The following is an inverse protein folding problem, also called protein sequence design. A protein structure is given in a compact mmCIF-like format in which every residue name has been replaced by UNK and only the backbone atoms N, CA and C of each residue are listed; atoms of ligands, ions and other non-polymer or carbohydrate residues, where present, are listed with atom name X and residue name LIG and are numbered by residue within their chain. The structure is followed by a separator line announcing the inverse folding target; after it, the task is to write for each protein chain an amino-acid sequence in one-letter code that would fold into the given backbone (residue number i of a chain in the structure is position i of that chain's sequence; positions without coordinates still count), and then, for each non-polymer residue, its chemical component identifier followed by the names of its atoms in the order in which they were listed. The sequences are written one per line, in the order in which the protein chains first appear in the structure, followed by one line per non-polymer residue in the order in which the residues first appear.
data_IF_029588832704
#
_entry.id   IF_029588832704
#
_cell.length_a   1.000
_cell.length_b   1.000
_cell.length_c   1.000
_cell.angle_alpha   90.00
_cell.angle_beta   90.00
_cell.angle_gamma   90.00
#
_symmetry.space_group_name_H-M   'P 1'
#
loop_
_entity.id
_entity.type
_entity.pdbx_description
1 polymer ?
#
# COMPACT_ATOMS: atom_id res chain seq x y z
N UNK A 1 -1.25 -16.87 -15.97
CA UNK A 1 -2.38 -16.38 -16.68
C UNK A 1 -1.80 -14.60 -17.67
N UNK A 2 -2.20 -14.76 -18.69
CA UNK A 2 -1.33 -13.94 -19.11
C UNK A 2 -1.42 -11.99 -18.92
N UNK A 3 -0.65 -11.46 -18.73
CA UNK A 3 -0.35 -10.08 -17.66
C UNK A 3 -1.79 -9.14 -18.02
N UNK A 4 -2.61 -8.88 -19.45
CA UNK A 4 -3.74 -8.88 -20.19
C UNK A 4 -4.56 -9.48 -19.16
N UNK A 5 -4.71 -10.41 -18.69
CA UNK A 5 -6.17 -11.23 -17.72
C UNK A 5 -5.81 -10.98 -16.46
N UNK A 6 -4.74 -10.63 -15.85
CA UNK A 6 -4.19 -10.31 -14.34
C UNK A 6 -5.11 -9.54 -13.97
N UNK A 7 -5.93 -9.92 -12.77
CA UNK A 7 -6.88 -9.00 -11.94
C UNK A 7 -6.03 -8.34 -11.34
N UNK A 8 -4.94 -8.61 -11.45
CA UNK A 8 -3.74 -7.77 -10.52
C UNK A 8 -4.00 -7.06 -9.13
N UNK A 9 -3.84 -8.00 -7.90
CA UNK A 9 -4.42 -8.09 -6.68
C UNK A 9 -3.17 -7.39 -5.85
N UNK A 10 -2.97 -5.90 -5.49
CA UNK A 10 -1.73 -5.87 -5.10
C UNK A 10 -1.92 -5.11 -3.49
N UNK A 11 -3.21 -4.85 -3.43
CA UNK A 11 -3.68 -4.27 -1.80
C UNK A 11 -4.22 -5.28 -1.00
N UNK A 12 -3.56 -5.15 0.36
CA UNK A 12 -4.81 -5.70 0.97
C UNK A 12 -4.62 -5.50 2.31
N UNK A 13 -5.67 -5.59 3.15
CA UNK A 13 -5.48 -5.65 4.55
C UNK A 13 -6.79 -6.04 5.48
N UNK A 14 -7.30 -6.14 6.83
CA UNK A 14 -7.98 -6.85 7.28
C UNK A 14 -8.83 -5.76 7.82
N UNK A 15 -10.17 -5.66 7.46
CA UNK A 15 -11.10 -5.34 7.99
C UNK A 15 -12.15 -5.80 8.92
N UNK A 16 -12.81 -5.09 9.55
CA UNK A 16 -13.73 -5.48 10.53
C UNK A 16 -15.90 -5.14 10.28
N UNK A 17 -16.32 -6.06 9.83
CA UNK A 17 -17.93 -5.67 9.67
C UNK A 17 -18.88 -6.16 10.49
N UNK A 18 -19.30 -5.47 11.04
CA UNK A 18 -20.09 -6.17 12.46
C UNK A 18 -18.92 -7.10 13.34
N UNK A 19 -18.35 -6.44 13.89
CA UNK A 19 -16.97 -7.38 14.71
C UNK A 19 -16.71 -8.96 13.71
N UNK A 20 -16.89 -9.16 12.73
CA UNK A 20 -16.63 -10.40 11.45
C UNK A 20 -15.10 -9.46 10.67
N UNK A 21 -14.24 -10.12 10.91
CA UNK A 21 -12.59 -10.02 10.35
C UNK A 21 -12.87 -10.49 8.53
N UNK A 22 -12.98 -9.54 7.83
CA UNK A 22 -12.43 -9.87 6.47
C UNK A 22 -10.89 -9.09 6.17
N UNK A 23 -10.84 -10.22 4.78
CA UNK A 23 -9.78 -9.62 4.16
C UNK A 23 -10.04 -8.67 3.01
N UNK A 24 -9.99 -7.69 2.85
CA UNK A 24 -10.33 -6.77 1.82
C UNK A 24 -9.03 -7.14 0.81
N UNK A 25 -8.97 -7.04 -0.69
CA UNK A 25 -8.14 -7.22 -1.33
C UNK A 25 -8.67 -6.33 -2.74
N UNK A 26 -7.77 -5.37 -2.89
CA UNK A 26 -7.99 -4.21 -4.16
C UNK A 26 -7.29 -4.19 -5.46
N UNK A 27 -7.81 -4.74 -6.46
CA UNK A 27 -7.12 -4.58 -7.45
C UNK A 27 -6.64 -3.02 -7.88
N UNK A 28 -5.37 -3.45 -8.40
CA UNK A 28 -4.44 -2.50 -8.86
C UNK A 28 -5.30 -0.82 -10.03
N UNK A 29 -6.18 -1.24 -10.56
CA UNK A 29 -6.75 -0.11 -11.08
C UNK A 29 -5.97 0.14 -12.65
N UNK A 30 -4.95 -0.19 -12.65
CA UNK A 30 -4.01 -0.02 -13.84
C UNK A 30 -4.09 -0.39 -14.68
N UNK A 31 -4.53 0.57 -15.76
CA UNK A 31 -4.72 -0.09 -17.36
C UNK A 31 -5.75 -0.15 -18.00
N UNK A 32 -6.65 -1.45 -17.06
CA UNK A 32 -7.43 -2.44 -17.89
C UNK A 32 -8.83 -2.44 -16.62
N UNK A 33 -9.73 -1.85 -16.90
CA UNK A 33 -11.22 -2.15 -16.39
C UNK A 33 -11.51 -3.22 -15.05
N UNK A 34 -10.89 -4.38 -15.67
CA UNK A 34 -10.99 -5.74 -15.32
C UNK A 34 -10.10 -5.55 -13.52
N UNK A 35 -9.30 -4.73 -13.76
CA UNK A 35 -8.41 -4.81 -12.03
C UNK A 35 -9.49 -3.82 -11.17
N UNK A 36 -10.49 -3.07 -11.85
CA UNK A 36 -11.20 -2.37 -10.74
C UNK A 36 -11.98 -3.10 -10.00
N UNK A 37 -11.72 -3.66 -9.09
CA UNK A 37 -12.77 -4.60 -8.16
C UNK A 37 -11.79 -4.47 -6.79
N UNK A 38 -12.71 -4.97 -6.11
CA UNK A 38 -12.74 -5.08 -4.59
C UNK A 38 -13.29 -6.33 -4.35
N UNK A 39 -12.41 -7.20 -3.55
CA UNK A 39 -12.91 -8.24 -3.41
C UNK A 39 -13.25 -8.56 -1.63
N UNK A 40 -14.11 -9.01 -1.11
CA UNK A 40 -14.14 -9.02 0.43
C UNK A 40 -14.38 -10.81 0.64
N UNK A 41 -12.96 -11.23 1.27
CA UNK A 41 -13.11 -12.55 1.61
C UNK A 41 -13.49 -12.87 3.75
N UNK A 42 -14.00 -13.17 3.50
CA UNK A 42 -14.99 -13.59 5.03
C UNK A 42 -13.81 -14.74 5.69
N UNK A 43 -13.08 -14.38 6.77
CA UNK A 43 -12.37 -14.81 7.46
C UNK A 43 -12.47 -16.12 8.00
N UNK A 44 -13.56 -16.21 8.58
CA UNK A 44 -14.76 -17.41 9.39
C UNK A 44 -14.62 -18.60 8.50
N UNK A 45 -15.75 -18.28 7.55
CA UNK A 45 -16.41 -18.75 6.14
C UNK A 45 -15.95 -19.19 4.99
N UNK A 46 -14.87 -18.60 4.93
CA UNK A 46 -13.73 -18.37 3.41
C UNK A 46 -14.64 -18.46 2.49
N UNK A 47 -15.75 -17.92 2.62
CA UNK A 47 -16.82 -17.06 1.28
C UNK A 47 -16.28 -15.59 0.84
N UNK A 48 -16.24 -15.06 -0.39
CA UNK A 48 -15.96 -14.46 -0.96
C UNK A 48 -16.95 -13.62 -1.79
N UNK A 49 -16.98 -12.05 -1.57
CA UNK A 49 -17.56 -11.68 -2.82
C UNK A 49 -16.94 -10.49 -3.39
N UNK A 50 -17.26 -9.94 -4.91
CA UNK A 50 -16.18 -9.24 -5.69
C UNK A 50 -17.46 -7.68 -5.82
N UNK A 51 -17.12 -6.90 -5.87
CA UNK A 51 -17.42 -5.29 -5.70
C UNK A 51 -16.50 -4.83 -7.19
N UNK A 52 -17.79 -4.21 -8.30
CA UNK A 52 -17.17 -3.45 -9.43
C UNK A 52 -16.86 -2.06 -8.38
N UNK A 53 -15.45 -1.62 -7.93
CA UNK A 53 -15.21 -0.11 -7.90
C UNK A 53 -14.99 0.56 -8.64
N UNK A 54 -14.93 0.34 -10.32
CA UNK A 54 -14.86 1.17 -11.16
C UNK A 54 -15.16 3.36 -11.04
N UNK A 55 -16.40 3.12 -10.82
CA UNK A 55 -17.00 4.36 -10.28
C UNK A 55 -16.01 5.16 -9.04
N UNK A 56 -15.35 4.42 -8.25
CA UNK A 56 -14.87 5.27 -7.39
C UNK A 56 -12.89 5.48 -7.80
N UNK A 57 -12.19 4.53 -8.78
CA UNK A 57 -11.73 4.92 -9.37
C UNK A 57 -11.41 5.95 -10.57
N UNK A 58 -12.66 6.15 -11.29
CA UNK A 58 -12.74 6.97 -11.99
C UNK A 58 -12.76 8.73 -11.96
N UNK A 59 -13.02 8.69 -10.29
CA UNK A 59 -13.17 9.82 -9.63
C UNK A 59 -11.90 10.15 -9.23
N UNK A 60 -10.61 9.26 -9.33
CA UNK A 60 -9.62 9.33 -8.95
C UNK A 60 -8.92 10.89 -9.77
N UNK A 61 -9.41 10.45 -10.71
CA UNK A 61 -8.14 11.35 -12.33
C UNK A 61 -8.41 12.20 -11.99
N UNK A 62 -9.74 13.00 -11.46
CA UNK A 62 -9.92 13.99 -11.27
C UNK A 62 -9.50 15.11 -10.08
N UNK A 63 -9.29 14.31 -9.24
CA UNK A 63 -8.47 14.80 -7.88
C UNK A 63 -6.69 14.75 -8.32
N UNK A 64 -6.45 14.31 -9.32
CA UNK A 64 -5.25 14.46 -9.90
C UNK A 64 -4.10 13.18 -9.69
N UNK A 65 -4.67 12.09 -9.75
CA UNK A 65 -3.90 10.85 -9.81
C UNK A 65 -4.91 10.20 -11.56
N UNK A 66 -3.97 10.63 -12.62
CA UNK A 66 -4.18 10.27 -13.72
C UNK A 66 -3.33 8.83 -13.87
N UNK A 67 -2.59 8.18 -13.32
CA UNK A 67 -1.97 6.84 -13.53
C UNK A 67 -2.22 5.99 -12.24
N UNK A 68 -3.20 5.52 -12.18
CA UNK A 68 -3.60 4.77 -10.62
C UNK A 68 -2.77 3.45 -10.85
N UNK A 69 -2.35 3.15 -9.58
CA UNK A 69 -1.50 1.67 -9.87
C UNK A 69 -1.77 1.84 -7.54
N UNK A 70 -2.91 1.02 -7.52
CA UNK A 70 -3.30 0.64 -5.91
C UNK A 70 -2.21 -0.63 -5.60
N UNK A 71 -1.22 0.12 -4.78
CA UNK A 71 -0.18 -1.57 -4.28
C UNK A 71 -0.07 -1.54 -3.06
N UNK A 72 -1.06 -0.83 -2.21
CA UNK A 72 -0.71 -1.18 -0.53
C UNK A 72 -2.24 -0.50 0.06
N UNK A 73 -2.50 -0.88 1.05
CA UNK A 73 -3.55 -0.96 1.90
C UNK A 73 -3.66 -1.25 3.44
N UNK A 74 -4.48 -0.27 4.25
CA UNK A 74 -4.45 -0.13 5.55
C UNK A 74 -5.54 0.48 6.30
N UNK A 75 -5.36 -0.01 7.54
CA UNK A 75 -6.52 0.61 8.32
C UNK A 75 -5.99 1.32 9.49
N UNK A 76 -6.52 2.87 9.16
CA UNK A 76 -6.04 3.71 10.38
C UNK A 76 -7.20 3.67 11.25
N UNK A 77 -7.87 3.61 12.36
CA UNK A 77 -8.85 3.87 12.97
C UNK A 77 -10.00 3.50 12.17
N UNK A 78 -11.05 4.50 11.77
CA UNK A 78 -12.11 4.71 10.98
C UNK A 78 -11.90 4.91 9.68
N UNK A 79 -10.70 4.53 9.63
CA UNK A 79 -10.06 5.41 7.58
C UNK A 79 -9.70 4.04 7.14
N UNK A 80 -10.10 3.94 5.72
CA UNK A 80 -9.42 3.27 4.69
C UNK A 80 -8.45 3.80 3.98
N UNK A 81 -7.49 3.70 4.10
CA UNK A 81 -5.98 4.03 3.41
C UNK A 81 -5.30 3.28 2.30
N UNK A 82 -4.96 3.93 1.37
CA UNK A 82 -4.51 3.85 -0.04
C UNK A 82 -3.72 3.80 -0.55
N UNK A 83 -2.42 3.40 -0.66
CA UNK A 83 -1.35 3.98 -1.36
C UNK A 83 -1.22 3.49 -2.98
N UNK A 84 -1.08 4.54 -3.82
CA UNK A 84 -0.96 4.79 -4.76
C UNK A 84 0.37 5.37 -5.17
N UNK A 85 1.13 3.92 -5.58
CA UNK A 85 2.50 3.97 -6.40
C UNK A 85 2.72 5.01 -7.18
N UNK A 86 3.50 5.90 -7.11
CA UNK A 86 3.87 7.04 -8.02
C UNK A 86 4.59 6.10 -9.51
N UNK A 87 4.99 7.03 -10.49
CA UNK A 87 5.87 6.50 -11.59
C UNK A 87 7.19 7.46 -11.47
N UNK A 88 8.21 6.94 -12.27
CA UNK A 88 9.50 8.01 -12.12
C UNK A 88 9.23 9.27 -13.22
N UNK A 89 8.39 9.18 -14.36
CA UNK A 89 8.27 10.22 -14.80
C UNK A 89 7.00 11.50 -14.79
N UNK A 90 5.94 11.40 -14.14
CA UNK A 90 5.33 12.22 -14.33
C UNK A 90 3.88 12.18 -12.61
N UNK A 91 4.30 10.96 -12.02
CA UNK A 91 3.07 10.99 -11.00
C UNK A 91 3.83 10.66 -9.82
N UNK A 92 3.39 11.81 -8.24
CA UNK A 92 4.08 11.37 -7.17
C UNK A 92 3.15 10.22 -6.99
N UNK A 93 3.75 9.72 -5.45
CA UNK A 93 3.07 8.66 -4.50
C UNK A 93 2.14 9.55 -4.06
N UNK A 94 1.05 8.91 -3.82
CA UNK A 94 -0.33 9.33 -3.24
C UNK A 94 -1.06 8.04 -2.23
N UNK A 95 -1.75 9.34 -0.92
CA UNK A 95 -2.24 8.32 0.02
C UNK A 95 -3.70 8.86 -0.53
N UNK A 96 -4.56 7.64 -0.48
CA UNK A 96 -5.84 7.85 -0.93
C UNK A 96 -6.38 7.71 0.05
N UNK A 97 -7.27 8.25 0.98
CA UNK A 97 -8.20 8.27 2.32
C UNK A 97 -9.65 8.03 1.94
N UNK A 98 -10.08 6.93 2.32
CA UNK A 98 -11.70 6.78 2.35
C UNK A 98 -12.09 6.04 3.36
N UNK A 99 -13.56 5.66 3.67
CA UNK A 99 -14.19 4.66 4.54
C UNK A 99 -13.67 3.48 3.98
N UNK A 100 -13.53 2.10 5.07
CA UNK A 100 -13.43 1.00 4.66
C UNK A 100 -14.70 0.26 4.28
N UNK A 101 -16.16 0.83 4.14
CA UNK A 101 -17.30 0.69 2.83
C UNK A 101 -17.26 1.05 1.86
N UNK A 102 -16.43 1.92 1.38
CA UNK A 102 -16.67 2.78 -0.16
C UNK A 102 -17.64 1.83 -1.07
N UNK A 103 -17.15 0.54 -1.06
CA UNK A 103 -17.74 -0.28 -1.94
C UNK A 103 -19.18 0.03 -2.51
N UNK A 104 -20.27 -0.18 -1.15
CA UNK A 104 -21.77 -0.18 -0.86
C UNK A 104 -21.93 1.06 -2.35
N UNK A 105 -21.14 2.32 -1.88
CA UNK A 105 -21.47 3.41 -2.99
C UNK A 105 -20.08 4.32 -3.23
N UNK A 106 -19.64 3.40 -4.54
CA UNK A 106 -18.46 4.00 -4.98
C UNK A 106 -18.45 5.16 -5.46
N UNK A 107 -19.77 5.55 -6.51
CA UNK A 107 -19.79 6.68 -7.00
C UNK A 107 -20.14 8.02 -5.83
N UNK A 108 -20.19 7.99 -4.92
CA UNK A 108 -20.50 8.90 -3.65
C UNK A 108 -19.99 8.62 -2.15
N UNK A 109 -18.23 7.94 -2.14
CA UNK A 109 -17.67 7.23 -1.13
C UNK A 109 -17.03 8.94 -1.11
N UNK A 110 -16.79 9.14 0.15
CA UNK A 110 -15.66 9.94 0.81
C UNK A 110 -14.01 10.08 0.28
N UNK A 111 -13.58 10.70 -0.96
CA UNK A 111 -12.48 10.64 -1.04
C UNK A 111 -11.66 11.85 -1.03
N UNK A 112 -10.18 11.81 -0.10
CA UNK A 112 -9.47 12.85 0.17
C UNK A 112 -7.77 12.18 -0.25
N UNK A 113 -7.65 12.87 -1.17
CA UNK A 113 -5.54 12.31 -2.18
C UNK A 113 -4.51 13.34 -1.51
N UNK A 114 -4.13 12.88 -0.61
CA UNK A 114 -2.44 13.54 -0.08
C UNK A 114 -1.39 13.12 -1.06
N UNK A 115 -0.73 13.83 -1.20
CA UNK A 115 0.53 13.64 -2.01
C UNK A 115 1.53 12.74 -0.84
N UNK A 116 2.50 12.61 -0.85
CA UNK A 116 3.57 12.13 -0.09
C UNK A 116 4.98 11.91 -1.11
N UNK A 117 5.30 12.87 -0.59
CA UNK A 117 7.39 13.18 -1.13
C UNK A 117 7.69 11.99 -0.01
N UNK A 118 8.87 10.93 -0.95
CA UNK A 118 9.80 10.22 -0.27
C UNK A 118 10.99 10.95 -0.40
N UNK A 119 12.04 10.54 0.88
CA UNK A 119 13.56 11.09 0.52
C UNK A 119 13.82 10.86 -0.46
N UNK A 120 13.92 9.75 -1.51
CA UNK A 120 14.00 9.31 -2.40
C UNK A 120 12.64 9.75 -3.62
N UNK A 121 12.77 10.72 -4.93
CA UNK A 121 11.92 11.05 -5.51
C UNK A 121 12.08 9.82 -6.44
N UNK A 122 12.37 8.93 -6.61
CA UNK A 122 12.32 7.90 -7.61
C UNK A 122 11.61 6.48 -6.82
N UNK A 123 11.73 6.72 -5.36
CA UNK A 123 10.85 5.51 -5.14
C UNK A 123 9.58 5.24 -5.13
N UNK A 124 8.82 4.44 -5.08
CA UNK A 124 7.54 3.81 -5.69
C UNK A 124 7.04 3.40 -3.97
N UNK A 125 5.83 3.57 -3.80
CA UNK A 125 5.21 3.27 -2.77
C UNK A 125 4.98 1.28 -3.06
N UNK A 126 4.88 0.50 -2.19
CA UNK A 126 5.06 -0.40 -2.17
C UNK A 126 4.02 -1.31 -1.15
N UNK A 127 3.86 -1.07 -0.05
CA UNK A 127 3.35 -1.63 1.25
C UNK A 127 2.92 -0.70 2.44
N UNK A 128 2.11 -0.95 3.44
CA UNK A 128 1.51 -0.03 3.72
C UNK A 128 1.23 -1.13 5.13
N UNK A 129 1.18 -0.75 6.31
CA UNK A 129 0.75 -1.10 7.59
C UNK A 129 0.30 -0.31 8.77
N UNK A 130 -0.58 -0.51 10.11
CA UNK A 130 -0.93 0.68 10.76
C UNK A 130 -0.88 -0.19 12.40
N UNK A 131 -0.01 0.72 13.02
CA UNK A 131 0.11 0.60 14.53
C UNK A 131 -0.65 0.98 14.85
N UNK A 132 -1.69 0.66 15.88
CA UNK A 132 -2.92 1.26 16.76
C UNK A 132 -2.09 1.94 17.78
N UNK A 133 -1.29 0.71 18.45
CA UNK A 133 -0.88 1.23 19.85
C UNK A 133 0.25 2.03 19.83
N UNK A 134 0.94 2.16 18.78
CA UNK A 134 2.00 3.49 18.47
C UNK A 134 1.09 4.62 17.73
N UNK A 135 0.18 4.58 17.28
CA UNK A 135 -0.14 5.43 16.03
C UNK A 135 0.66 5.79 15.29
N UNK A 136 1.45 4.47 14.39
CA UNK A 136 2.38 5.10 13.56
C UNK A 136 2.04 4.27 12.54
N UNK A 137 1.82 4.87 10.77
CA UNK A 137 1.88 4.35 9.73
C UNK A 137 3.09 4.31 9.33
N UNK A 138 3.08 2.63 8.86
CA UNK A 138 4.15 2.21 8.56
C UNK A 138 4.73 2.17 6.79
N UNK A 139 5.68 2.06 6.22
CA UNK A 139 5.54 1.83 4.68
C UNK A 139 6.77 1.50 3.84
N UNK A 140 6.59 0.35 3.12
CA UNK A 140 7.59 0.33 2.52
C UNK A 140 7.62 0.68 0.74
N UNK A 141 8.73 1.39 0.53
CA UNK A 141 8.96 1.74 -0.63
C UNK A 141 10.36 1.25 -1.44
N UNK A 142 9.92 0.94 -3.42
CA UNK A 142 11.29 0.69 -3.75
C UNK A 142 11.43 1.15 -5.07
N UNK A 143 12.57 1.15 -5.54
CA UNK A 143 12.87 2.07 -6.46
C UNK A 143 12.89 0.87 -7.39
N UNK A 144 12.44 1.14 -8.76
CA UNK A 144 12.44 -0.04 -10.14
C UNK A 144 13.38 0.48 -11.56
N UNK A 145 14.57 0.12 -11.59
CA UNK A 145 15.17 0.85 -13.11
C UNK A 145 14.32 0.76 -14.29
N UNK A 146 13.20 1.22 -14.22
CA UNK A 146 12.38 1.18 -15.27
C UNK A 146 11.39 2.60 -15.76
N UNK A 147 11.29 2.51 -16.86
CA UNK A 147 10.66 4.33 -16.76
C UNK A 147 9.09 4.41 -17.19
N UNK A 148 8.57 3.47 -16.35
CA UNK A 148 6.95 3.32 -16.46
C UNK A 148 6.63 1.99 -15.08
N UNK A 149 5.60 2.23 -14.65
CA UNK A 149 4.83 1.98 -13.43
C UNK A 149 4.34 0.22 -14.15
N UNK A 150 5.20 -0.29 -14.69
CA UNK A 150 4.27 -1.64 -15.16
C UNK A 150 5.23 -2.35 -16.03
N UNK A 151 6.42 -2.12 -16.34
CA UNK A 151 7.76 -2.90 -16.99
C UNK A 151 8.63 -3.33 -15.61
N UNK A 152 8.69 -4.39 -15.00
CA UNK A 152 9.92 -4.97 -14.51
C UNK A 152 11.29 -4.51 -14.72
N UNK A 153 11.79 -3.13 -13.70
CA UNK A 153 13.21 -3.02 -14.12
C UNK A 153 13.98 -3.93 -12.76
N UNK A 154 15.12 -3.22 -13.69
CA UNK A 154 16.20 -3.85 -12.33
C UNK A 154 15.81 -3.45 -11.02
N UNK A 155 15.71 -4.66 -9.85
CA UNK A 155 15.88 -3.74 -8.81
C UNK A 155 16.71 -2.98 -8.57
N UNK A 156 16.09 -1.96 -7.66
CA UNK A 156 17.04 -1.08 -7.06
C UNK A 156 16.94 -1.09 -5.68
N UNK A 157 16.78 0.16 -4.96
CA UNK A 157 16.71 -0.29 -3.23
C UNK A 157 15.68 0.37 -3.08
N UNK A 158 15.03 -0.68 -1.90
CA UNK A 158 14.09 -1.12 -0.85
C UNK A 158 14.37 -0.20 0.82
N UNK A 159 13.04 0.67 0.77
CA UNK A 159 13.62 1.99 1.98
C UNK A 159 11.94 1.09 2.78
N UNK A 160 12.03 1.23 4.39
CA UNK A 160 11.01 1.60 5.18
C UNK A 160 11.04 3.05 5.55
N UNK A 161 9.78 3.33 5.89
CA UNK A 161 9.34 4.60 6.56
C UNK A 161 8.23 4.56 7.68
N UNK A 162 8.45 5.51 8.43
CA UNK A 162 7.54 5.57 9.52
C UNK A 162 6.84 7.26 9.66
N UNK A 163 5.55 6.66 9.82
CA UNK A 163 4.57 8.66 10.08
C UNK A 163 4.20 7.80 11.40
N UNK A 164 4.67 8.57 12.25
CA UNK A 164 3.96 8.88 13.85
C UNK A 164 2.88 9.71 13.59
N UNK A 165 2.12 9.66 14.74
CA UNK A 165 1.19 9.94 15.01
C UNK A 165 -0.21 10.17 13.33
N UNK A 166 -0.18 9.29 13.05
CA UNK A 166 -0.74 9.24 11.39
C UNK A 166 -2.21 9.51 11.75
N UNK A 167 -2.69 9.40 12.68
CA UNK A 167 -4.40 9.36 12.78
C UNK A 167 -4.52 10.68 12.38
N UNK A 168 -3.74 11.64 13.65
CA UNK A 168 -4.31 13.17 13.17
C UNK A 168 -3.37 13.89 11.83
N UNK A 169 -2.54 13.14 11.45
CA UNK A 169 -1.58 13.71 10.14
C UNK A 169 -2.71 13.15 8.81
N UNK A 170 -3.68 12.40 9.19
CA UNK A 170 -4.05 11.75 7.97
C UNK A 170 -5.55 13.06 7.49
N UNK A 171 -5.79 14.16 8.67
CA UNK A 171 -6.44 14.99 8.57
C UNK A 171 -5.88 16.35 7.72
N UNK A 172 -4.70 16.29 7.69
CA UNK A 172 -3.10 17.28 6.99
C UNK A 172 -3.85 17.52 5.50
N UNK A 173 -2.88 18.26 4.64
CA UNK A 173 -2.94 18.50 3.22
C UNK A 173 -1.60 17.88 2.97
N UNK A 174 -0.89 17.73 3.93
CA UNK A 174 0.60 16.98 3.54
C UNK A 174 0.75 15.86 4.71
N UNK A 175 1.42 15.09 4.50
CA UNK A 175 1.86 13.91 5.38
C UNK A 175 3.40 13.70 5.33
N UNK A 176 3.38 14.54 6.37
CA UNK A 176 5.11 14.22 6.95
C UNK A 176 5.48 13.16 7.67
N UNK A 177 6.33 12.20 6.63
CA UNK A 177 7.67 10.91 6.95
C UNK A 177 7.98 11.64 8.29
N UNK A 178 8.35 10.79 9.34
CA UNK A 178 9.04 11.16 10.40
C UNK A 178 10.63 10.19 10.22
N UNK A 179 10.59 9.15 9.66
CA UNK A 179 11.72 8.69 9.23
C UNK A 179 11.86 7.59 8.21
N UNK A 180 13.01 7.78 7.15
CA UNK A 180 12.82 6.37 6.01
C UNK A 180 14.38 6.32 6.11
N UNK A 181 14.52 5.61 6.09
CA UNK A 181 15.90 4.37 5.89
C UNK A 181 15.83 3.37 4.71
N UNK A 182 16.95 3.61 4.26
CA UNK A 182 17.59 2.19 2.88
C UNK A 182 17.62 1.01 3.56
N UNK A 183 17.04 0.09 3.67
CA UNK A 183 17.27 -1.31 3.87
C UNK A 183 18.68 -1.96 4.08
N UNK A 184 19.70 -1.88 2.76
CA UNK A 184 20.39 -2.09 2.31
C UNK A 184 21.45 -1.13 3.32
N UNK A 185 21.69 -0.25 3.78
CA UNK A 185 22.31 0.33 5.07
C UNK A 185 22.02 -0.33 6.31
N UNK A 186 21.23 -1.02 6.37
CA UNK A 186 20.73 -1.01 7.57
C UNK A 186 21.24 -2.68 7.85
N UNK A 187 21.06 -3.79 6.80
CA UNK A 187 21.76 -4.81 6.91
C UNK A 187 22.02 -5.47 5.63
N UNK A 188 22.89 -5.99 5.20
CA UNK A 188 23.48 -6.70 4.12
C UNK A 188 22.58 -7.88 3.00
N UNK A 189 21.51 -8.19 3.60
CA UNK A 189 20.76 -9.34 2.82
C UNK A 189 19.68 -8.68 2.49
N UNK A 190 19.46 -7.15 2.63
CA UNK A 190 18.38 -6.72 1.62
C UNK A 190 19.04 -6.02 0.56
N UNK A 191 19.75 -6.17 0.06
CA UNK A 191 20.52 -6.12 -1.30
C UNK A 191 20.43 -6.65 -2.12
N UNK A 192 19.85 -6.31 -3.23
CA UNK A 192 19.30 -7.10 -4.24
C UNK A 192 17.52 -7.64 -4.05
N UNK A 193 16.73 -6.89 -3.13
CA UNK A 193 15.49 -7.56 -2.87
C UNK A 193 14.64 -6.25 -2.35
N UNK A 194 13.65 -6.33 -3.49
CA UNK A 194 12.54 -5.84 -3.66
C UNK A 194 11.32 -6.13 -2.56
N UNK A 195 11.18 -4.69 -1.89
CA UNK A 195 10.75 -5.16 -0.45
C UNK A 195 8.98 -4.61 -0.93
N UNK A 196 7.99 -5.64 -1.19
CA UNK A 196 6.58 -5.17 -1.32
C UNK A 196 5.58 -4.93 -0.80
N UNK A 197 6.33 -5.35 1.02
CA UNK A 197 4.98 -5.41 1.65
C UNK A 197 5.61 -5.69 3.33
N UNK A 198 4.62 -5.14 4.20
CA UNK A 198 4.86 -4.84 5.48
C UNK A 198 4.24 -4.98 6.26
N UNK A 199 3.80 -5.94 7.25
CA UNK A 199 3.14 -6.58 8.64
C UNK A 199 4.22 -6.42 9.89
N UNK A 200 2.66 -6.03 10.39
CA UNK A 200 2.61 -6.34 12.07
C UNK A 200 2.90 -7.33 12.67
N UNK A 201 3.44 -8.58 13.10
CA UNK A 201 3.49 -9.60 14.11
C UNK A 201 3.37 -9.22 15.44
N UNK A 202 3.89 -8.23 16.10
CA UNK A 202 3.65 -8.19 17.30
C UNK A 202 4.31 -6.66 17.19
N UNK A 203 3.33 -5.45 18.53
CA UNK A 203 3.28 -4.60 18.78
C UNK A 203 3.14 -4.14 20.18
N UNK A 204 4.63 -3.82 20.89
CA UNK A 204 4.65 -2.63 22.15
C UNK A 204 4.25 -1.25 22.04
N UNK A 205 4.43 -0.52 22.82
CA UNK A 205 4.87 0.49 22.69
C UNK A 205 6.16 0.93 22.23
N UNK A 206 6.41 1.90 21.12
CA UNK A 206 7.83 2.04 20.73
C UNK A 206 8.78 0.83 20.47
N UNK A 207 8.15 -0.20 20.36
CA UNK A 207 8.84 -1.64 19.62
C UNK A 207 7.84 -2.59 18.89
N UNK A 208 8.06 -2.43 17.74
CA UNK A 208 7.35 -3.36 16.81
C UNK A 208 8.18 -4.66 16.35
N UNK A 209 7.62 -5.56 15.95
CA UNK A 209 8.62 -7.06 15.56
C UNK A 209 7.29 -7.31 14.15
N UNK A 210 7.82 -7.01 12.87
CA UNK A 210 7.41 -6.78 11.60
C UNK A 210 7.66 -8.33 10.29
N UNK A 211 7.16 -7.91 9.69
CA UNK A 211 7.62 -9.08 8.14
C UNK A 211 7.08 -8.17 7.23
N UNK A 212 8.64 -8.25 6.70
CA UNK A 212 8.67 -7.78 5.03
C UNK A 212 8.86 -9.16 4.15
N UNK A 213 7.93 -8.62 3.35
CA UNK A 213 7.80 -9.77 2.09
C UNK A 213 8.96 -9.21 0.59
N UNK A 214 9.48 -9.60 0.41
CA UNK A 214 10.45 -9.45 -0.85
C UNK A 214 9.87 -10.27 -2.04
N UNK A 215 10.25 -9.98 -3.19
CA UNK A 215 10.31 -10.52 -4.38
C UNK A 215 11.91 -10.24 -4.64
N UNK A 216 12.72 -11.29 -5.59
CA UNK A 216 13.64 -10.96 -6.11
C UNK A 216 13.56 -10.83 -7.82
N UNK A 217 12.95 -10.93 -8.46
CA UNK A 217 12.24 -10.93 -9.68
C UNK A 217 13.16 -11.87 -10.71
N UNK A 218 13.65 -12.93 -9.89
CA UNK A 218 14.44 -14.09 -9.77
C UNK A 218 13.11 -15.55 -9.97
N UNK A 219 12.09 -15.38 -9.22
CA UNK A 219 11.07 -16.53 -8.91
C UNK A 219 11.48 -17.10 -7.46
N UNK A 220 11.95 -16.03 -6.78
CA UNK A 220 12.10 -16.55 -5.16
C UNK A 220 11.60 -15.17 -4.69
N UNK A 221 10.88 -15.60 -3.42
CA UNK A 221 10.02 -14.91 -2.48
C UNK A 221 11.09 -14.62 -1.23
N UNK A 222 11.30 -13.69 -0.08
CA UNK A 222 12.45 -13.73 1.17
C UNK A 222 11.21 -12.97 1.82
N UNK A 223 11.04 -13.98 2.88
CA UNK A 223 10.57 -13.35 4.74
C UNK A 223 11.51 -12.95 5.26
N UNK A 224 11.66 -11.55 5.11
CA UNK A 224 12.44 -11.28 6.87
C UNK A 224 11.57 -10.69 8.01
N UNK A 225 12.11 -11.23 9.00
CA UNK A 225 11.71 -10.58 10.66
C UNK A 225 12.73 -9.70 11.16
N UNK A 226 12.03 -8.48 11.23
CA UNK A 226 12.54 -7.52 11.67
C UNK A 226 12.47 -6.81 12.95
N UNK A 227 13.06 -6.28 14.11
CA UNK A 227 12.41 -5.33 15.28
C UNK A 227 12.60 -3.88 14.96
N UNK A 228 11.90 -3.35 14.86
CA UNK A 228 11.92 -1.82 14.98
C UNK A 228 11.66 -1.00 16.75
N UNK A 229 12.64 -0.10 16.96
CA UNK A 229 12.29 0.93 17.95
C UNK A 229 11.78 1.74 17.08
N UNK A 230 10.73 2.32 17.58
CA UNK A 230 10.14 4.02 17.42
C UNK A 230 10.42 5.04 18.33
#
# INVERSE_FOLDING_TARGET
IPKSEKSDLEATTVIYLNEVPYLLIIGSGSRQHHRNKAILLNLESNNFTEYNIEPFYSRLADLGIHELNIESAAVVEDLLILGNRGNRKKESNHIIITQPEFWNHPADAEIRVIPIELENETAELSGLTYSERNDSLLFTATTEDTDNSYDDGKIGESYFGVIENAYRKLYRKRLRINEQVMLSDIHESFKDQKVESVCIQTEKTGRLKLHLVADNDKGGSFLFKVQVRL
#
